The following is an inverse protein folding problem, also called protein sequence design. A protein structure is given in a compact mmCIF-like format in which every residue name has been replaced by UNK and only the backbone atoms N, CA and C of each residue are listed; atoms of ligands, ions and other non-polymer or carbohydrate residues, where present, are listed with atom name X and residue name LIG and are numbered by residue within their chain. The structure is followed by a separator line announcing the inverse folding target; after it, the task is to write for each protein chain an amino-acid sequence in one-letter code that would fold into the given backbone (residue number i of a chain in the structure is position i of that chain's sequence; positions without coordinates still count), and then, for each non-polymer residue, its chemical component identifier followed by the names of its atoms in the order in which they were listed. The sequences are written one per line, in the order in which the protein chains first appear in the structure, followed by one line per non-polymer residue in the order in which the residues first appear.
data_IF_280907201511
#
_entry.id   IF_280907201511
#
_cell.length_a   1.000
_cell.length_b   1.000
_cell.length_c   1.000
_cell.angle_alpha   90.00
_cell.angle_beta   90.00
_cell.angle_gamma   90.00
#
_symmetry.space_group_name_H-M   'P 1'
#
loop_
_entity.id
_entity.type
_entity.pdbx_description
1 polymer ?
#
# COMPACT_ATOMS: atom_id res chain seq x y z
N UNK A 1 8.52 -23.49 14.34
CA UNK A 1 7.65 -22.53 13.50
C UNK A 1 9.10 -21.66 13.86
N UNK A 2 8.94 -20.29 12.55
CA UNK A 2 9.92 -19.31 12.39
C UNK A 2 9.17 -17.79 13.62
N UNK A 3 10.10 -17.48 13.80
CA UNK A 3 9.55 -15.93 14.47
C UNK A 3 9.27 -15.27 13.25
N UNK A 4 7.99 -14.56 13.20
CA UNK A 4 7.25 -14.02 11.85
C UNK A 4 7.39 -12.19 12.64
N UNK A 5 7.72 -11.84 13.25
CA UNK A 5 7.46 -10.78 14.23
C UNK A 5 8.53 -9.97 13.49
N UNK A 6 8.33 -8.69 13.66
CA UNK A 6 9.52 -7.30 12.77
C UNK A 6 8.78 -6.29 14.16
N UNK A 7 9.81 -5.27 14.13
CA UNK A 7 9.93 -3.91 14.13
C UNK A 7 9.91 -2.71 12.74
N UNK A 8 8.82 -1.93 12.51
CA UNK A 8 9.00 -1.42 11.07
C UNK A 8 8.49 0.12 11.70
N UNK A 9 9.65 0.91 11.41
CA UNK A 9 9.86 2.58 11.54
C UNK A 9 9.62 2.47 13.56
N UNK A 10 9.60 1.77 14.48
CA UNK A 10 9.78 1.85 15.63
C UNK A 10 8.40 1.24 15.85
N UNK A 11 6.88 0.61 15.09
CA UNK A 11 6.10 0.05 15.35
C UNK A 11 6.29 -1.42 15.03
N UNK A 12 5.68 -2.46 16.39
CA UNK A 12 5.86 -4.03 16.22
C UNK A 12 4.88 -4.52 15.73
N UNK A 13 5.34 -5.22 14.46
CA UNK A 13 3.97 -6.02 13.79
C UNK A 13 4.33 -7.63 14.00
N UNK A 14 3.49 -8.49 14.01
CA UNK A 14 3.55 -9.64 14.60
C UNK A 14 3.80 -10.47 13.42
N UNK A 15 3.64 -9.90 12.37
CA UNK A 15 4.74 -10.93 11.00
C UNK A 15 3.93 -9.68 10.03
N UNK A 16 5.29 -10.11 8.70
CA UNK A 16 5.20 -8.75 7.69
C UNK A 16 3.80 -9.01 6.58
N UNK A 17 3.15 -9.04 7.26
CA UNK A 17 1.66 -9.38 6.60
C UNK A 17 0.77 -8.38 6.44
N UNK A 18 0.70 -7.12 6.04
CA UNK A 18 -0.25 -5.98 5.73
C UNK A 18 -1.34 -6.12 4.83
N UNK A 19 -2.89 -6.09 5.50
CA UNK A 19 -3.69 -5.32 3.94
C UNK A 19 -3.58 -4.45 3.62
N UNK A 20 -3.58 -4.65 2.18
CA UNK A 20 -3.60 -3.00 1.44
C UNK A 20 -4.34 -2.06 1.24
N UNK A 21 -4.44 -0.76 1.46
CA UNK A 21 -5.60 0.29 1.94
C UNK A 21 -6.41 -0.21 -0.30
N UNK A 22 -7.55 0.07 0.10
CA UNK A 22 -8.29 0.05 -1.18
C UNK A 22 -9.00 -1.20 -1.53
N UNK A 23 -8.25 -1.98 -0.77
CA UNK A 23 -9.08 -3.82 -0.72
C UNK A 23 -9.55 -4.49 0.46
N UNK A 24 -9.51 -3.43 1.35
CA UNK A 24 -9.86 -3.87 3.13
C UNK A 24 -10.66 -3.28 3.66
N UNK A 25 -11.27 -2.04 2.87
CA UNK A 25 -12.01 -1.06 3.82
C UNK A 25 -11.36 -0.64 5.19
N UNK A 26 -12.07 -0.56 5.98
CA UNK A 26 -11.45 -0.49 7.35
C UNK A 26 -11.38 -1.52 7.84
N UNK A 27 -11.96 -2.91 7.45
CA UNK A 27 -11.56 -4.28 7.93
C UNK A 27 -12.74 -5.07 9.21
N UNK A 28 -14.18 -3.93 8.74
CA UNK A 28 -14.98 -4.90 9.63
C UNK A 28 -15.60 -6.21 9.29
N UNK A 29 -15.67 -5.82 7.47
CA UNK A 29 -16.12 -7.04 6.73
C UNK A 29 -15.57 -8.21 6.96
N UNK A 30 -14.10 -7.65 6.93
CA UNK A 30 -13.00 -8.92 7.33
C UNK A 30 -13.13 -9.83 8.74
N UNK A 31 -13.60 -9.10 9.83
CA UNK A 31 -13.31 -9.17 10.98
C UNK A 31 -14.43 -10.48 11.60
N UNK A 32 -15.75 -9.95 10.59
CA UNK A 32 -16.51 -10.95 10.27
C UNK A 32 -16.47 -12.47 10.04
N UNK A 33 -14.96 -12.75 9.56
CA UNK A 33 -14.41 -13.67 8.62
C UNK A 33 -13.39 -14.65 9.73
N UNK A 34 -12.88 -13.71 9.88
CA UNK A 34 -11.61 -13.91 11.14
C UNK A 34 -10.97 -12.79 11.73
N UNK A 35 -10.94 -12.76 12.73
CA UNK A 35 -9.79 -12.50 13.56
C UNK A 35 -8.63 -11.52 13.07
N UNK A 36 -9.18 -10.01 12.50
CA UNK A 36 -7.97 -9.16 11.96
C UNK A 36 -6.87 -9.11 12.70
N UNK A 37 -6.94 -8.86 14.13
CA UNK A 37 -5.97 -9.35 14.93
C UNK A 37 -4.48 -9.96 14.78
N UNK A 38 -5.34 -11.00 13.99
CA UNK A 38 -3.75 -11.83 13.43
C UNK A 38 -2.93 -11.12 12.41
N UNK A 39 -3.52 -10.12 11.55
CA UNK A 39 -2.44 -9.33 10.66
C UNK A 39 -1.56 -8.51 11.45
N UNK A 40 -0.55 -8.30 10.42
CA UNK A 40 0.66 -7.28 11.33
C UNK A 40 0.37 -6.05 11.02
N UNK A 41 -0.60 -5.83 10.01
CA UNK A 41 -1.43 -4.64 10.12
C UNK A 41 -2.43 -4.52 8.92
N UNK A 42 -3.00 -2.97 9.06
CA UNK A 42 -4.07 -2.80 7.86
C UNK A 42 -3.76 -1.21 7.33
N UNK A 43 -3.69 -1.17 6.16
CA UNK A 43 -3.53 0.25 5.41
C UNK A 43 -5.01 0.25 5.26
N UNK A 44 -5.47 1.21 5.83
CA UNK A 44 -7.05 1.83 5.75
C UNK A 44 -7.49 1.77 4.25
N UNK A 45 -8.79 2.08 4.08
CA UNK A 45 -9.11 2.99 2.73
C UNK A 45 -8.68 4.35 2.87
N UNK A 46 -8.00 4.77 2.08
CA UNK A 46 -7.69 6.12 1.59
C UNK A 46 -8.49 6.96 1.93
N UNK A 47 -7.81 7.80 2.93
CA UNK A 47 -8.97 9.07 3.56
C UNK A 47 -8.46 10.66 2.76
N UNK A 48 -9.33 11.71 3.00
CA UNK A 48 -9.23 12.35 2.48
C UNK A 48 -10.17 13.30 3.25
N UNK A 49 -9.47 15.38 3.50
CA UNK A 49 -10.52 15.83 4.72
C UNK A 49 -11.24 15.82 4.86
N UNK A 50 -12.30 15.84 3.58
CA UNK A 50 -13.76 15.71 3.20
C UNK A 50 -14.05 14.54 2.30
N UNK A 51 -15.56 13.65 2.48
CA UNK A 51 -15.73 12.66 1.82
C UNK A 51 -15.74 12.69 0.37
N UNK A 52 -15.90 11.42 -0.20
CA UNK A 52 -15.43 11.26 -1.71
C UNK A 52 -16.68 10.30 -1.89
N UNK A 53 -17.38 10.61 -2.89
CA UNK A 53 -18.45 9.89 -3.71
C UNK A 53 -17.84 8.73 -4.38
N UNK A 54 -16.62 8.98 -4.94
CA UNK A 54 -15.82 8.21 -5.81
C UNK A 54 -16.26 8.82 -7.13
N UNK A 55 -15.66 7.75 -8.06
CA UNK A 55 -16.37 8.02 -9.92
C UNK A 55 -17.44 7.25 -9.71
N UNK A 56 -18.33 7.69 -10.71
CA UNK A 56 -19.73 6.57 -11.77
C UNK A 56 -19.32 5.18 -11.84
N UNK A 57 -19.57 4.39 -11.96
CA UNK A 57 -20.09 3.05 -12.65
C UNK A 57 -19.66 3.15 -14.13
N UNK A 58 -19.12 1.98 -14.62
CA UNK A 58 -18.57 0.67 -14.02
C UNK A 58 -16.77 1.74 -13.57
N UNK A 59 -16.73 0.73 -12.21
CA UNK A 59 -15.33 1.42 -11.77
C UNK A 59 -13.99 -0.11 -11.79
N UNK A 60 -14.76 -1.32 -12.05
CA UNK A 60 -14.35 -2.15 -11.99
C UNK A 60 -13.91 -3.05 -13.31
N UNK A 61 -13.10 -3.68 -14.06
CA UNK A 61 -13.02 -4.48 -15.34
C UNK A 61 -12.11 -5.43 -14.38
N UNK A 62 -12.65 -7.04 -14.44
CA UNK A 62 -11.35 -8.21 -14.63
C UNK A 62 -10.74 -8.22 -15.91
N UNK A 63 -9.30 -8.83 -15.48
CA UNK A 63 -8.52 -8.99 -16.44
C UNK A 63 -8.24 -10.45 -16.63
N UNK A 64 -7.11 -10.84 -17.40
CA UNK A 64 -6.72 -12.66 -17.33
C UNK A 64 -6.42 -12.52 -16.53
N UNK A 65 -5.77 -12.01 -15.34
CA UNK A 65 -4.31 -11.94 -14.23
C UNK A 65 -4.46 -11.18 -13.25
N UNK A 66 -5.83 -10.57 -13.26
CA UNK A 66 -5.48 -9.35 -12.13
C UNK A 66 -6.81 -8.71 -12.67
N UNK A 67 -7.13 -7.09 -12.52
CA UNK A 67 -8.04 -6.44 -12.07
C UNK A 67 -8.24 -4.59 -12.87
N UNK A 68 -8.27 -4.18 -13.17
CA UNK A 68 -8.26 -2.50 -13.17
C UNK A 68 -9.49 -1.89 -12.62
N UNK A 69 -8.96 -1.26 -11.44
CA UNK A 69 -10.21 -0.35 -10.96
C UNK A 69 -10.14 1.37 -10.85
N UNK A 70 -11.33 1.73 -10.96
CA UNK A 70 -11.40 3.45 -11.10
C UNK A 70 -12.03 4.02 -10.29
N UNK A 71 -12.14 3.16 -8.83
CA UNK A 71 -13.13 3.78 -7.83
C UNK A 71 -13.17 5.33 -7.46
N UNK A 72 -11.72 5.82 -7.49
CA UNK A 72 -11.93 7.50 -7.84
C UNK A 72 -12.10 7.51 -6.03
N UNK A 73 -11.48 6.70 -4.68
CA UNK A 73 -11.21 7.55 -3.75
C UNK A 73 -11.89 7.35 -3.32
N UNK A 74 -13.06 6.74 -3.28
CA UNK A 74 -14.73 6.82 -2.35
C UNK A 74 -14.56 6.59 -0.93
N UNK A 75 -14.43 7.48 -0.12
CA UNK A 75 -14.16 7.37 1.52
C UNK A 75 -15.06 8.01 2.05
N UNK A 76 -15.27 8.29 3.73
CA UNK A 76 -15.87 9.12 4.37
C UNK A 76 -15.27 10.08 5.10
N UNK A 77 -14.11 10.42 4.82
CA UNK A 77 -13.17 11.97 5.14
C UNK A 77 -13.02 11.11 6.29
N UNK A 78 -11.89 11.93 6.95
CA UNK A 78 -10.45 11.56 7.89
C UNK A 78 -11.71 11.59 8.96
N UNK A 79 -12.10 12.86 9.49
CA UNK A 79 -13.28 12.67 10.89
C UNK A 79 -14.28 11.89 10.53
N UNK A 80 -14.80 11.30 10.20
CA UNK A 80 -15.76 10.39 10.09
C UNK A 80 -14.97 8.92 10.48
N UNK A 81 -14.04 8.61 9.61
CA UNK A 81 -12.83 7.57 10.09
C UNK A 81 -12.74 7.44 11.58
N UNK A 82 -11.89 8.58 11.77
CA UNK A 82 -11.54 9.05 13.67
C UNK A 82 -12.51 8.78 14.66
N UNK A 83 -13.66 9.30 14.43
CA UNK A 83 -15.06 9.18 14.98
C UNK A 83 -15.20 7.55 15.54
N UNK A 84 -15.47 6.86 14.30
CA UNK A 84 -16.30 5.83 13.85
C UNK A 84 -15.33 4.49 13.60
N UNK A 85 -14.39 4.19 13.13
CA UNK A 85 -13.68 3.09 12.71
C UNK A 85 -12.41 3.45 13.23
N UNK A 86 -11.83 4.05 13.89
CA UNK A 86 -10.56 4.05 14.29
C UNK A 86 -10.66 3.56 15.98
N UNK A 87 -11.57 4.20 16.96
CA UNK A 87 -11.60 3.37 17.74
C UNK A 87 -11.81 1.84 17.94
N UNK A 88 -13.06 1.33 17.40
CA UNK A 88 -12.71 -0.09 16.84
C UNK A 88 -11.92 -1.03 16.44
N UNK A 89 -10.67 0.03 15.66
CA UNK A 89 -9.60 -0.43 14.68
C UNK A 89 -8.30 -0.81 16.01
N UNK A 90 -8.16 0.24 16.99
CA UNK A 90 -7.70 0.32 17.90
C UNK A 90 -7.81 -1.22 19.26
N UNK A 91 -8.60 -1.53 19.01
CA UNK A 91 -9.03 -2.54 19.98
C UNK A 91 -9.01 -3.88 19.42
N UNK A 92 -8.73 -4.12 18.19
CA UNK A 92 -8.64 -5.12 17.08
C UNK A 92 -6.68 -5.72 17.93
N UNK A 93 -6.01 -5.12 18.21
CA UNK A 93 -4.27 -5.26 18.45
C UNK A 93 -3.65 -5.64 17.26
N UNK A 94 -4.09 -4.77 16.36
CA UNK A 94 -3.48 -4.43 14.83
C UNK A 94 -2.66 -3.07 14.70
N UNK A 95 -1.77 -3.30 13.59
CA UNK A 95 -0.94 -1.90 13.29
C UNK A 95 -2.23 -1.13 12.42
N UNK A 96 -2.38 -0.25 12.59
CA UNK A 96 -3.12 0.98 11.63
C UNK A 96 -2.86 1.67 11.27
N UNK A 97 -2.42 1.55 10.17
CA UNK A 97 -1.81 2.35 8.93
C UNK A 97 -3.14 3.38 8.81
N UNK A 98 -2.88 4.54 8.32
CA UNK A 98 -3.88 5.21 7.80
C UNK A 98 -3.18 6.02 6.49
N UNK A 99 -3.82 5.70 5.49
CA UNK A 99 -3.74 5.84 3.99
C UNK A 99 -4.34 7.52 4.03
N UNK A 100 -3.51 8.07 3.32
CA UNK A 100 -3.82 9.67 3.84
C UNK A 100 -3.60 9.91 1.90
N UNK A 101 -4.75 11.01 1.72
CA UNK A 101 -4.81 11.36 -0.19
C UNK A 101 -5.17 12.61 0.25
N UNK A 102 -4.82 13.98 -0.62
CA UNK A 102 -5.36 14.48 -1.38
C UNK A 102 -4.87 15.46 -2.22
N UNK A 103 -5.49 17.07 -2.53
CA UNK A 103 -5.46 16.95 -3.88
C UNK A 103 -4.48 18.09 -4.60
N UNK A 104 -3.83 19.00 -2.75
CA UNK A 104 -3.02 20.12 -2.93
C UNK A 104 -2.13 19.43 -1.49
N UNK A 105 -0.52 19.74 -1.74
CA UNK A 105 0.45 19.52 -0.28
C UNK A 105 -0.42 20.26 0.97
N UNK A 106 -0.99 21.32 0.99
CA UNK A 106 -1.78 21.72 2.15
C UNK A 106 -2.57 20.65 2.60
N UNK A 107 -3.85 20.09 1.94
CA UNK A 107 -4.59 18.99 2.30
C UNK A 107 -3.79 17.92 3.07
N UNK A 108 -2.61 17.27 2.13
CA UNK A 108 -1.59 16.02 2.78
C UNK A 108 -1.28 16.85 4.17
N UNK A 109 -0.50 17.90 4.28
CA UNK A 109 0.02 18.60 5.69
C UNK A 109 -1.33 18.80 6.95
N UNK A 110 -2.75 19.01 6.50
CA UNK A 110 -3.73 18.68 7.21
C UNK A 110 -4.11 17.84 7.55
N UNK A 111 -4.08 16.62 6.78
CA UNK A 111 -4.45 15.10 6.77
C UNK A 111 -3.51 14.68 7.84
N UNK A 112 -2.15 14.92 7.92
CA UNK A 112 -0.94 14.12 8.89
C UNK A 112 -1.40 15.53 10.41
N UNK A 113 -1.19 16.73 10.27
CA UNK A 113 -1.90 17.21 11.88
C UNK A 113 -3.70 16.89 12.25
N UNK A 114 -4.46 16.93 11.40
CA UNK A 114 -5.53 16.12 12.16
C UNK A 114 -5.16 14.57 12.28
N UNK A 115 -4.42 13.86 12.08
CA UNK A 115 -4.01 12.34 12.72
C UNK A 115 -2.93 12.23 13.67
N UNK A 116 -2.87 13.40 13.86
CA UNK A 116 -1.25 13.33 15.03
C UNK A 116 -1.13 13.57 16.25
N UNK A 117 -2.98 13.80 17.12
CA UNK A 117 -3.47 13.57 18.30
C UNK A 117 -3.74 12.31 18.11
N UNK A 118 -4.27 11.20 17.32
CA UNK A 118 -4.97 10.14 16.82
C UNK A 118 -3.77 8.76 17.54
N UNK A 119 -4.64 7.67 18.13
CA UNK A 119 -4.00 6.25 18.19
C UNK A 119 -3.82 6.06 16.74
N UNK A 120 -3.15 6.09 15.30
CA UNK A 120 -2.78 5.72 14.48
C UNK A 120 -1.28 5.23 14.20
N UNK A 121 -0.88 4.19 14.09
CA UNK A 121 0.38 3.81 14.28
C UNK A 121 1.75 4.75 13.48
N UNK A 122 1.03 4.60 12.14
CA UNK A 122 1.67 5.49 10.87
C UNK A 122 0.90 5.77 9.81
N UNK A 123 1.22 7.16 8.89
CA UNK A 123 0.82 7.17 8.08
C UNK A 123 1.19 6.88 6.55
N UNK A 124 0.50 6.32 5.63
CA UNK A 124 0.73 5.67 4.26
C UNK A 124 0.51 7.09 3.59
N UNK A 125 1.08 8.00 2.82
CA UNK A 125 1.01 9.05 2.15
C UNK A 125 0.78 8.38 0.59
N UNK A 126 -0.29 8.54 0.29
CA UNK A 126 -0.35 8.09 -1.43
C UNK A 126 -0.69 9.08 -1.83
N UNK A 127 0.50 9.30 -3.00
CA UNK A 127 0.73 10.56 -4.00
C UNK A 127 0.23 10.05 -5.53
N UNK A 128 0.14 8.80 -5.43
CA UNK A 128 0.19 8.65 -6.82
C UNK A 128 -1.65 8.51 -7.59
N UNK A 129 -2.11 9.37 -6.83
CA UNK A 129 -3.54 9.71 -7.57
C UNK A 129 -3.41 10.76 -9.03
N UNK A 130 -3.72 10.17 -10.25
CA UNK A 130 -3.75 10.78 -11.41
C UNK A 130 -4.06 11.59 -11.93
N UNK A 131 -5.33 12.37 -11.08
CA UNK A 131 -6.49 13.18 -11.25
C UNK A 131 -6.77 14.34 -10.52
N UNK A 132 -4.96 15.13 -10.35
CA UNK A 132 -5.11 15.94 -9.38
C UNK A 132 -5.49 17.73 -11.14
N UNK A 133 -6.57 17.61 -11.32
CA UNK A 133 -7.22 18.94 -11.75
C UNK A 133 -6.69 20.62 -11.78
N UNK A 134 -5.98 20.38 -9.95
CA UNK A 134 -5.47 22.07 -10.03
C UNK A 134 -3.81 21.72 -10.35
N UNK A 135 -3.61 22.27 -11.62
CA UNK A 135 -1.44 22.48 -11.72
C UNK A 135 -1.11 21.02 -12.26
N UNK A 136 -1.67 19.92 -12.76
CA UNK A 136 -1.61 19.25 -13.81
C UNK A 136 -0.49 17.92 -13.53
N UNK A 137 -0.06 18.45 -11.71
CA UNK A 137 1.39 17.27 -11.61
C UNK A 137 0.80 16.27 -10.91
N UNK A 138 0.77 15.39 -11.08
CA UNK A 138 0.71 13.87 -10.34
C UNK A 138 1.81 14.02 -8.88
N UNK A 139 1.84 13.93 -7.81
CA UNK A 139 2.62 14.49 -7.15
C UNK A 139 4.11 13.40 -7.35
N UNK A 140 3.68 12.29 -7.09
CA UNK A 140 4.30 10.34 -7.43
C UNK A 140 5.18 10.53 -8.60
N UNK A 141 5.71 11.28 -10.00
CA UNK A 141 5.72 11.23 -10.98
C UNK A 141 6.95 11.84 -10.83
N UNK A 142 7.60 13.13 -10.34
CA UNK A 142 8.82 13.76 -10.55
C UNK A 142 9.60 13.62 -9.48
N UNK A 143 10.70 13.24 -9.08
CA UNK A 143 11.82 13.05 -7.96
C UNK A 143 11.45 14.46 -6.77
N UNK A 144 11.00 15.85 -7.60
CA UNK A 144 11.30 17.11 -6.76
C UNK A 144 10.22 16.98 -6.46
N UNK A 145 8.63 16.46 -6.70
CA UNK A 145 7.36 16.91 -6.40
C UNK A 145 7.35 16.06 -5.18
N UNK A 146 7.80 14.73 -4.99
CA UNK A 146 7.99 13.71 -4.06
C UNK A 146 8.74 14.22 -3.13
N UNK A 147 9.76 14.92 -2.97
CA UNK A 147 10.76 15.45 -2.02
C UNK A 147 9.76 16.67 -1.36
N UNK A 148 9.72 17.84 -2.12
CA UNK A 148 8.51 18.59 -1.66
C UNK A 148 7.41 18.39 -0.72
N UNK A 149 6.62 17.20 -1.19
CA UNK A 149 5.29 16.98 -0.73
C UNK A 149 5.99 16.57 0.47
N UNK A 150 6.84 15.40 0.34
CA UNK A 150 7.16 14.51 1.68
C UNK A 150 8.04 15.14 2.76
N UNK A 151 8.98 16.11 2.48
CA UNK A 151 8.97 16.71 3.19
C UNK A 151 8.60 17.86 4.07
N UNK A 152 7.00 18.43 3.49
CA UNK A 152 6.23 19.15 4.40
C UNK A 152 5.21 18.39 4.71
N UNK A 153 5.24 17.40 4.71
CA UNK A 153 3.70 16.31 5.19
C UNK A 153 4.90 15.82 6.41
N UNK A 154 5.95 15.32 6.26
CA UNK A 154 7.30 14.90 7.00
C UNK A 154 7.15 16.15 8.69
N UNK A 155 7.80 16.99 8.43
CA UNK A 155 7.39 18.34 9.02
C UNK A 155 6.33 18.00 10.36
N UNK A 156 4.80 17.90 9.64
CA UNK A 156 3.50 18.20 10.03
C UNK A 156 3.29 16.70 10.84
N UNK A 157 3.78 15.64 10.61
CA UNK A 157 3.48 13.72 10.61
C UNK A 157 4.35 13.62 12.31
N UNK A 158 3.37 13.45 13.52
CA UNK A 158 3.73 12.79 14.81
C UNK A 158 4.48 10.93 14.33
N UNK A 159 3.50 10.48 13.55
CA UNK A 159 3.53 9.12 13.06
C UNK A 159 4.34 8.69 12.14
N UNK A 160 4.96 7.75 12.24
CA UNK A 160 6.44 7.27 10.94
C UNK A 160 5.20 7.29 9.77
N UNK A 161 6.28 7.76 8.89
CA UNK A 161 5.95 8.60 7.24
C UNK A 161 6.47 7.39 6.68
N UNK A 162 5.33 6.79 5.82
CA UNK A 162 5.51 5.92 4.61
C UNK A 162 5.15 6.99 3.55
N UNK A 163 5.91 6.53 2.73
CA UNK A 163 5.42 7.39 1.19
C UNK A 163 5.14 6.17 -0.05
N UNK A 164 4.20 5.79 -0.36
CA UNK A 164 3.33 5.14 -1.11
C UNK A 164 3.83 5.87 -2.97
N UNK A 165 4.74 4.70 -3.44
CA UNK A 165 4.85 5.40 -4.80
C UNK A 165 4.55 4.48 -5.59
N UNK A 166 4.28 5.11 -7.32
CA UNK A 166 3.74 5.28 -8.05
C UNK A 166 4.39 4.05 -8.92
N UNK A 167 4.04 3.09 -9.74
CA UNK A 167 4.77 2.45 -10.64
C UNK A 167 5.19 3.07 -12.93
N UNK A 168 4.14 3.88 -12.51
CA UNK A 168 4.34 4.79 -13.80
C UNK A 168 4.75 5.86 -14.19
N UNK A 169 6.23 5.33 -13.45
CA UNK A 169 7.65 6.09 -14.10
C UNK A 169 8.75 5.38 -14.75
N UNK A 170 9.66 6.10 -15.40
CA UNK A 170 10.75 5.67 -15.98
C UNK A 170 11.69 4.95 -15.33
N UNK A 171 12.01 5.61 -13.84
CA UNK A 171 12.64 5.01 -12.87
C UNK A 171 12.05 4.89 -11.38
N UNK A 172 11.88 3.99 -11.10
CA UNK A 172 10.91 4.00 -9.49
C UNK A 172 12.33 4.74 -8.34
N UNK A 173 13.53 4.44 -8.76
CA UNK A 173 14.31 4.72 -7.79
C UNK A 173 15.05 6.09 -7.32
N UNK A 174 14.80 7.39 -8.43
CA UNK A 174 14.85 8.47 -7.96
C UNK A 174 13.68 9.04 -7.06
N UNK A 175 12.44 8.01 -7.46
CA UNK A 175 11.28 8.70 -6.70
C UNK A 175 11.73 7.87 -5.05
N UNK A 176 11.90 6.84 -5.16
CA UNK A 176 12.70 6.49 -3.87
C UNK A 176 13.93 7.01 -2.77
N UNK A 177 14.97 7.62 -3.76
CA UNK A 177 15.39 8.65 -3.14
C UNK A 177 15.59 9.95 -2.12
N UNK A 178 14.80 10.50 -3.44
CA UNK A 178 13.67 11.79 -3.25
C UNK A 178 12.49 11.81 -2.03
N UNK A 179 12.11 10.49 -1.82
CA UNK A 179 10.98 10.31 -0.81
C UNK A 179 12.46 10.32 0.41
N UNK A 180 12.87 9.24 0.67
CA UNK A 180 14.08 9.13 1.76
C UNK A 180 15.01 10.34 2.02
N UNK A 181 15.77 11.26 1.60
CA UNK A 181 16.50 12.64 1.33
C UNK A 181 14.89 13.64 2.20
N UNK A 182 14.26 13.62 1.84
CA UNK A 182 13.09 14.24 1.84
C UNK A 182 12.37 13.90 3.62
N UNK A 183 13.31 12.88 4.31
CA UNK A 183 12.64 12.56 5.73
C UNK A 183 11.89 11.10 5.65
N UNK A 184 11.08 10.64 4.55
CA UNK A 184 9.98 9.94 4.83
C UNK A 184 10.74 8.22 5.71
N UNK A 185 10.35 8.07 6.58
CA UNK A 185 10.19 6.71 7.67
C UNK A 185 11.06 5.34 6.72
N UNK A 186 10.01 5.05 5.99
CA UNK A 186 9.87 4.31 4.85
C UNK A 186 9.33 4.45 3.40
N UNK A 187 8.86 3.56 2.96
CA UNK A 187 8.49 3.74 1.42
C UNK A 187 7.90 2.47 1.02
N UNK A 188 6.11 2.73 0.52
CA UNK A 188 5.78 1.28 -0.03
C UNK A 188 5.69 1.17 -1.18
N UNK A 189 5.50 0.59 -2.16
CA UNK A 189 6.00 0.33 -3.80
C UNK A 189 5.21 -1.38 -4.23
N UNK A 190 4.87 -1.49 -4.94
CA UNK A 190 4.39 -0.31 -6.07
C UNK A 190 2.46 0.17 -6.01
N UNK A 191 2.07 1.16 -6.11
CA UNK A 191 0.74 1.21 -6.56
C UNK A 191 0.51 0.64 -8.11
N UNK A 192 -0.55 0.82 -8.45
CA UNK A 192 -1.57 0.14 -9.71
C UNK A 192 -0.84 1.07 -10.98
N UNK A 193 -0.46 -0.06 -12.18
CA UNK A 193 -0.50 0.47 -13.26
C UNK A 193 -1.05 0.47 -14.14
N UNK A 194 -0.90 2.01 -14.95
CA UNK A 194 -2.01 2.61 -15.75
C UNK A 194 -2.30 1.80 -16.98
N UNK A 195 -3.79 1.54 -16.84
CA UNK A 195 -4.41 0.80 -18.04
C UNK A 195 -5.57 1.01 -18.57
N UNK A 196 -6.13 0.56 -19.77
CA UNK A 196 -7.55 0.37 -20.11
C UNK A 196 -8.45 -0.86 -20.05
N UNK A 197 -9.90 -1.28 -20.22
CA UNK A 197 -10.30 -1.88 -20.80
C UNK A 197 -11.13 -1.56 -21.54
N UNK A 198 -11.38 -2.44 -22.51
CA UNK A 198 -12.40 -2.19 -24.48
C UNK A 198 -13.06 -3.23 -24.58
N UNK A 199 -14.57 -2.62 -24.36
CA UNK A 199 -15.71 -3.73 -25.20
C UNK A 199 -15.50 -3.19 -26.42
N UNK A 200 -15.14 -4.39 -27.21
CA UNK A 200 -14.98 -3.76 -28.59
C UNK A 200 -16.07 -4.15 -29.43
N UNK A 201 -16.97 -4.85 -29.28
CA UNK A 201 -18.35 -4.87 -29.85
C UNK A 201 -19.21 -3.72 -29.73
N UNK A 202 -18.93 -3.01 -28.21
CA UNK A 202 -19.73 -1.76 -28.25
C UNK A 202 -18.93 -0.59 -28.90
N UNK A 203 -17.38 -0.96 -28.93
CA UNK A 203 -16.81 0.58 -29.63
C UNK A 203 -16.70 1.27 -28.14
N UNK A 204 -16.25 0.76 -27.00
CA UNK A 204 -16.69 1.75 -25.85
C UNK A 204 -15.24 1.25 -24.80
N UNK A 205 -15.14 2.05 -23.99
CA UNK A 205 -14.20 2.12 -22.82
C UNK A 205 -15.51 1.22 -21.65
N UNK A 206 -14.41 -0.14 -21.38
CA UNK A 206 -15.55 -0.50 -20.20
C UNK A 206 -15.68 0.15 -18.87
N UNK A 207 -14.52 0.55 -18.51
CA UNK A 207 -14.42 1.63 -16.98
C UNK A 207 -15.10 3.02 -17.36
N UNK A 208 -16.26 3.79 -16.64
CA UNK A 208 -16.68 5.33 -17.03
C UNK A 208 -15.34 6.37 -16.59
N UNK A 209 -14.34 5.90 -15.99
CA UNK A 209 -13.18 7.03 -16.27
C UNK A 209 -12.39 6.67 -17.41
N UNK A 210 -12.48 5.94 -18.24
CA UNK A 210 -11.70 5.60 -19.20
C UNK A 210 -10.32 4.76 -19.07
N UNK A 211 -9.96 5.72 -17.65
CA UNK A 211 -8.35 4.58 -17.12
C UNK A 211 -8.58 3.96 -16.38
N UNK A 212 -7.96 2.81 -15.67
CA UNK A 212 -8.25 2.46 -14.06
C UNK A 212 -6.49 1.94 -14.02
N UNK A 213 -6.43 1.66 -12.42
CA UNK A 213 -5.13 0.76 -12.29
C UNK A 213 -5.31 -0.58 -12.44
N UNK A 214 -4.12 -0.71 -12.89
CA UNK A 214 -3.97 -2.27 -13.04
C UNK A 214 -3.18 -3.32 -11.85
N UNK A 215 -4.29 -4.27 -11.04
CA UNK A 215 -3.37 -4.96 -10.09
C UNK A 215 -3.92 -6.15 -10.21
N UNK A 216 -3.15 -6.99 -9.46
CA UNK A 216 -3.42 -8.93 -9.19
C UNK A 216 -1.51 -9.44 -10.03
N UNK A 217 -1.62 -10.81 -10.07
CA UNK A 217 -0.67 -11.38 -10.39
C UNK A 217 0.14 -10.78 -11.67
N UNK A 218 -0.60 -10.30 -12.98
CA UNK A 218 0.25 -9.63 -13.50
C UNK A 218 1.19 -8.54 -13.41
N UNK A 219 0.92 -8.00 -12.56
CA UNK A 219 1.79 -6.83 -12.02
C UNK A 219 3.20 -7.29 -11.22
N UNK A 220 2.86 -8.13 -10.33
CA UNK A 220 3.94 -9.23 -9.54
C UNK A 220 5.47 -8.76 -10.11
N UNK A 221 5.92 -9.21 -11.55
CA UNK A 221 7.08 -9.30 -11.83
C UNK A 221 7.77 -7.83 -12.25
N UNK A 222 6.70 -6.73 -12.39
CA UNK A 222 6.86 -5.47 -12.35
C UNK A 222 7.29 -4.74 -10.88
N UNK A 223 6.62 -5.26 -9.84
CA UNK A 223 7.23 -5.14 -8.52
C UNK A 223 8.09 -5.53 -7.61
N UNK A 224 8.37 -6.37 -8.25
CA UNK A 224 9.60 -7.28 -7.53
C UNK A 224 10.71 -6.37 -8.31
N UNK A 225 10.66 -6.61 -9.47
CA UNK A 225 12.26 -5.56 -10.03
C UNK A 225 12.25 -4.40 -9.35
N UNK A 226 10.85 -3.26 -9.31
CA UNK A 226 11.12 -1.93 -8.42
C UNK A 226 11.62 -2.48 -7.35
N UNK A 227 11.37 -2.66 -6.28
CA UNK A 227 11.28 -3.52 -4.81
C UNK A 227 12.92 -3.68 -4.81
N UNK A 228 13.57 -4.74 -5.69
CA UNK A 228 14.56 -4.97 -5.66
C UNK A 228 15.64 -3.96 -5.84
N UNK A 229 15.26 -3.63 -7.07
CA UNK A 229 16.22 -1.72 -7.56
C UNK A 229 16.12 -0.69 -6.70
N UNK A 230 14.92 -0.73 -6.40
CA UNK A 230 14.93 0.77 -5.20
C UNK A 230 15.59 -0.15 -3.47
N UNK A 231 15.90 -1.36 -3.28
CA UNK A 231 16.70 -1.93 -2.37
C UNK A 231 17.92 -1.68 -2.79
N UNK A 232 17.98 -1.36 -3.21
CA UNK A 232 20.12 -1.24 -3.68
C UNK A 232 20.47 0.11 -3.88
N UNK A 233 19.19 1.22 -3.48
CA UNK A 233 19.54 2.20 -3.43
C UNK A 233 19.01 3.51 -2.28
N UNK A 234 17.98 2.56 -1.19
CA UNK A 234 17.56 3.34 -0.10
C UNK A 234 17.93 2.77 0.74
N UNK A 235 18.23 3.04 1.82
CA UNK A 235 18.63 2.67 3.29
C UNK A 235 17.14 2.65 4.16
N UNK A 236 16.01 3.32 4.04
CA UNK A 236 14.76 3.01 4.78
C UNK A 236 13.98 2.30 4.54
N UNK A 237 13.31 1.38 5.31
CA UNK A 237 12.24 0.47 5.00
C UNK A 237 11.52 0.39 3.99
N UNK A 238 10.97 -0.69 3.10
CA UNK A 238 10.61 -0.96 1.73
C UNK A 238 9.31 -2.08 2.21
N UNK A 239 7.85 -1.28 2.14
CA UNK A 239 7.06 -2.22 2.14
C UNK A 239 6.39 -2.57 0.60
N UNK A 240 6.91 -3.86 0.08
CA UNK A 240 6.59 -4.60 -1.03
C UNK A 240 4.82 -4.99 -1.24
N UNK A 241 4.49 -4.37 -2.18
CA UNK A 241 2.87 -4.89 -3.07
C UNK A 241 2.89 -5.00 -4.57
N UNK A 242 2.28 -6.05 -5.01
CA UNK A 242 2.12 -6.18 -6.24
C UNK A 242 1.42 -7.34 -6.86
N UNK A 243 0.39 -8.45 -6.97
CA UNK A 243 0.39 -9.44 -7.07
C UNK A 243 0.91 -10.84 -6.21
N UNK A 244 0.64 -10.22 -4.91
CA UNK A 244 0.99 -11.27 -3.65
C UNK A 244 0.32 -12.25 -3.57
N UNK A 245 0.02 -13.44 -4.02
CA UNK A 245 -1.19 -14.48 -3.73
C UNK A 245 -0.89 -15.70 -2.88
N UNK A 246 0.57 -16.16 -2.37
CA UNK A 246 1.15 -16.80 -1.74
C UNK A 246 2.01 -16.54 -0.88
N UNK A 247 2.33 -17.04 0.34
CA UNK A 247 3.52 -17.04 1.19
C UNK A 247 4.59 -16.79 0.61
N UNK A 248 4.69 -17.92 -0.59
CA UNK A 248 6.12 -17.67 -1.39
C UNK A 248 5.93 -17.07 -2.24
N UNK A 249 5.19 -15.94 -2.80
CA UNK A 249 4.92 -14.44 -3.41
C UNK A 249 5.34 -13.36 -2.07
N UNK A 250 5.28 -13.37 -0.85
CA UNK A 250 5.64 -13.00 -0.10
C UNK A 250 7.06 -12.58 0.47
N UNK A 251 7.63 -13.85 0.50
CA UNK A 251 8.51 -14.38 0.58
C UNK A 251 9.60 -13.87 -0.53
N UNK A 252 9.41 -13.88 -1.80
CA UNK A 252 9.96 -13.51 -3.11
C UNK A 252 10.40 -11.65 -2.70
N UNK A 253 9.05 -10.82 -2.51
CA UNK A 253 9.30 -9.72 -1.95
C UNK A 253 10.19 -9.39 -1.17
N UNK A 254 10.81 -10.04 0.01
CA UNK A 254 11.38 -9.91 1.43
C UNK A 254 12.53 -10.20 0.73
N UNK A 255 13.18 -11.30 0.25
CA UNK A 255 14.37 -11.80 -0.72
C UNK A 255 14.83 -10.46 -1.52
N UNK A 256 13.80 -9.81 -2.60
CA UNK A 256 14.17 -8.67 -3.04
C UNK A 256 14.14 -7.38 -2.36
N UNK A 257 14.29 -7.26 -0.73
CA UNK A 257 14.65 -6.44 -0.16
C UNK A 257 13.63 -5.61 0.86
N UNK A 258 12.22 -6.08 0.42
CA UNK A 258 10.69 -5.97 1.28
C UNK A 258 10.97 -6.11 2.90
N UNK A 259 10.85 -5.51 3.93
CA UNK A 259 10.78 -5.49 5.08
C UNK A 259 9.33 -6.38 5.55
N UNK A 260 8.09 -5.92 4.71
CA UNK A 260 6.54 -6.07 5.36
C UNK A 260 6.33 -6.22 4.05
N UNK A 261 5.24 -6.64 3.51
CA UNK A 261 4.41 -7.07 2.67
C UNK A 261 2.80 -6.41 2.49
N UNK A 262 2.31 -5.81 1.74
CA UNK A 262 0.69 -5.49 1.76
C UNK A 262 0.34 -6.43 0.23
N UNK A 263 -1.01 -7.51 0.80
CA UNK A 263 -1.76 -8.01 0.01
C UNK A 263 -3.01 -7.63 -0.12
N UNK A 264 -3.37 -7.07 -1.41
CA UNK A 264 -3.95 -6.03 -2.18
C UNK A 264 -5.12 -6.96 -3.06
N UNK A 265 -5.29 -7.13 -3.97
CA UNK A 265 -6.10 -7.82 -5.28
C UNK A 265 -6.46 -9.36 -4.73
N UNK A 266 -5.75 -9.98 -3.73
CA UNK A 266 -5.63 -11.25 -3.50
C UNK A 266 -7.38 -11.40 -2.29
N UNK A 267 -7.21 -10.60 -2.04
CA UNK A 267 -8.32 -9.94 -0.80
C UNK A 267 -9.67 -10.40 -1.24
N UNK A 268 -9.82 -9.96 -2.73
CA UNK A 268 -11.03 -9.98 -3.39
C UNK A 268 -11.99 -11.08 -3.93
N UNK A 269 -10.66 -12.06 -4.35
CA UNK A 269 -10.77 -13.20 -4.80
C UNK A 269 -10.90 -14.69 -3.24
N UNK A 270 -9.84 -14.38 -2.90
CA UNK A 270 -10.18 -15.20 -1.40
C UNK A 270 -9.77 -14.08 -0.22
N UNK A 271 -11.21 -14.19 0.54
CA UNK A 271 -11.39 -13.14 1.51
C UNK A 271 -10.41 -13.77 3.02
N UNK A 272 -10.00 -14.94 3.03
CA UNK A 272 -8.91 -15.61 3.65
C UNK A 272 -7.22 -15.82 2.95
N UNK A 273 -7.24 -14.68 1.81
CA UNK A 273 -5.78 -14.64 2.07
C UNK A 273 -4.82 -14.22 2.61
N UNK A 274 -4.80 -13.26 3.76
CA UNK A 274 -3.93 -12.57 4.79
C UNK A 274 -3.71 -13.50 5.87
N UNK A 275 -4.76 -14.17 6.05
CA UNK A 275 -4.15 -15.29 7.05
C UNK A 275 -3.46 -16.91 6.50
N UNK A 276 -4.15 -16.45 5.29
CA UNK A 276 -3.48 -17.99 4.41
C UNK A 276 -1.67 -17.82 4.18
N UNK A 277 -1.39 -16.65 3.82
CA UNK A 277 -0.18 -16.13 3.22
C UNK A 277 0.49 -16.26 4.42
N UNK A 278 0.12 -15.35 5.89
CA UNK A 278 0.97 -16.17 7.02
C UNK A 278 0.92 -16.89 7.14
N UNK A 279 0.40 -18.11 6.81
CA UNK A 279 0.35 -19.41 7.47
C UNK A 279 1.25 -20.23 6.43
N UNK A 280 1.45 -19.69 5.05
CA UNK A 280 2.30 -20.23 3.86
C UNK A 280 3.54 -19.42 4.12
N UNK A 281 4.08 -18.14 4.49
CA UNK A 281 5.14 -17.93 4.65
C UNK A 281 5.84 -18.93 5.98
N UNK A 282 5.01 -18.68 6.84
CA UNK A 282 5.77 -19.37 8.38
C UNK A 282 6.06 -20.90 7.64
N UNK A 283 5.70 -21.39 6.97
CA UNK A 283 6.04 -22.84 6.10
C UNK A 283 7.20 -23.02 5.30
N UNK A 284 7.49 -21.76 4.69
CA UNK A 284 8.45 -21.57 3.82
C UNK A 284 9.14 -21.64 4.69
N UNK A 285 9.25 -20.56 5.67
CA UNK A 285 10.37 -20.07 6.58
C UNK A 285 10.48 -21.39 7.34
N UNK A 286 9.84 -22.51 7.99
CA UNK A 286 10.39 -23.79 8.67
C UNK A 286 10.97 -24.66 7.60
N UNK A 287 10.85 -24.85 6.15
CA UNK A 287 11.35 -25.75 4.93
C UNK A 287 12.30 -25.02 4.69
N UNK A 288 13.22 -23.69 4.65
CA UNK A 288 14.05 -22.89 4.41
C UNK A 288 15.49 -23.01 5.55
N UNK A 289 14.81 -23.32 6.95
CA UNK A 289 15.32 -23.51 8.11
C UNK A 289 15.55 -22.14 8.42
N UNK A 290 14.61 -20.90 8.53
CA UNK A 290 15.03 -19.48 8.65
C UNK A 290 14.43 -19.37 10.31
N UNK A 291 15.42 -18.65 10.96
CA UNK A 291 14.86 -18.66 12.57
C UNK A 291 14.03 -17.37 12.52
N UNK A 292 14.04 -15.94 11.90
CA UNK A 292 13.17 -14.85 12.33
C UNK A 292 13.25 -14.62 10.68
N UNK A 293 11.91 -14.22 10.29
CA UNK A 293 11.43 -13.75 8.77
C UNK A 293 12.33 -12.86 8.31
N UNK A 294 12.56 -11.78 9.24
CA UNK A 294 13.84 -10.93 9.03
C UNK A 294 15.47 -11.16 8.00
N UNK A 295 15.36 -12.57 8.37
CA UNK A 295 16.66 -13.11 7.52
C UNK A 295 16.65 -13.52 6.26
N UNK A 296 15.14 -13.27 5.74
CA UNK A 296 14.69 -13.33 3.81
C UNK A 296 15.38 -12.15 3.32
N UNK A 297 15.03 -11.08 4.34
CA UNK A 297 15.24 -8.92 3.43
C UNK A 297 16.56 -8.94 2.93
N UNK A 298 16.13 -9.14 1.92
CA UNK A 298 17.92 -8.72 0.59
C UNK A 298 18.60 -9.51 0.20
N UNK A 299 18.29 -10.86 0.78
CA UNK A 299 19.26 -11.96 0.57
C UNK A 299 19.50 -12.50 -1.14
N UNK A 300 18.44 -12.27 -1.68
CA UNK A 300 18.76 -12.70 -3.62
C UNK A 300 19.65 -12.65 -3.76
N UNK A 301 19.62 -13.62 -4.70
CA UNK A 301 21.45 -14.12 -4.98
C UNK A 301 21.15 -13.68 -6.59
N UNK A 302 21.77 -12.70 -6.80
CA UNK A 302 22.19 -12.26 -8.72
C UNK A 302 23.01 -13.02 -9.06
N UNK A 303 23.09 -13.30 -10.44
CA UNK A 303 24.20 -13.73 -11.58
C UNK A 303 24.57 -12.67 -11.79
#
# INVERSE_FOLDING_TARGET
MADLSLELCGVKLKNPIIAASGTFGFGREYDELYDIGQLGGISVKGLSLKPRTGNPPSRIAETPSGMLNSVGLQNPGVDSFVENDLPWLLEKNVAVIANITGTSVDEYVQMAERLAPTGVHMLEMNISCPNVHEGGVAFGVKPESVYQITKAVKAAARQPLIVKLTPNVSDITENALAAQEAGADAISMINTLTGIAVDVRRRKMILANNTGGLSGPAVRPVALRMVWQSAQKVHIPIIGMGGIETGEDAAAFMLCGAQAVMVGTANFTDPFACPRIIRELNDYCDAQKVQNVQELVGTLKAY
#
